data_IF_016137646765
#
_entry.id   IF_016137646765
#
_cell.length_a   1.000
_cell.length_b   1.000
_cell.length_c   1.000
_cell.angle_alpha   90.00
_cell.angle_beta   90.00
_cell.angle_gamma   90.00
#
_symmetry.space_group_name_H-M   'P 1'
#
loop_
_entity.id
_entity.type
_entity.pdbx_description
1 polymer ?
#
# COMPACT_ATOMS: atom_id res chain seq x y z
N UNK A 1 -2.45 8.65 -5.60
CA UNK A 1 -2.49 9.01 -3.70
C UNK A 1 -0.56 9.65 -3.80
N UNK A 2 -0.49 10.75 -3.15
CA UNK A 2 0.82 11.25 -2.74
C UNK A 2 1.47 10.52 -1.36
N UNK A 3 2.72 10.59 -1.49
CA UNK A 3 3.84 9.90 -0.29
C UNK A 3 3.40 10.65 0.51
N UNK A 4 2.92 11.42 1.02
CA UNK A 4 2.28 12.24 2.41
C UNK A 4 1.34 11.63 2.68
N UNK A 5 0.26 11.60 2.03
CA UNK A 5 -1.14 10.89 2.28
C UNK A 5 -1.25 9.12 2.87
N UNK A 6 -0.11 8.59 1.73
CA UNK A 6 0.55 7.37 2.36
C UNK A 6 0.76 7.21 4.06
N UNK A 7 1.98 8.28 4.30
CA UNK A 7 2.72 8.66 5.56
C UNK A 7 1.25 8.51 6.46
N UNK A 8 0.63 9.18 6.31
CA UNK A 8 -0.38 9.62 7.44
C UNK A 8 -1.42 7.91 7.53
N UNK A 9 -1.31 7.51 6.36
CA UNK A 9 -2.30 6.21 6.72
C UNK A 9 -1.56 4.94 7.28
N UNK A 10 -0.64 5.04 6.96
CA UNK A 10 0.37 4.08 7.64
C UNK A 10 0.75 4.52 9.50
N UNK A 11 0.62 5.94 9.72
CA UNK A 11 0.69 6.46 11.06
C UNK A 11 -0.63 5.67 11.52
N UNK A 12 -1.70 5.67 10.88
CA UNK A 12 -2.52 6.05 11.82
C UNK A 12 -2.96 4.14 12.22
N UNK A 13 -2.13 3.77 11.43
CA UNK A 13 -1.90 1.81 11.44
C UNK A 13 -1.37 1.55 12.57
N UNK A 14 -0.51 2.89 12.99
CA UNK A 14 0.44 2.22 13.61
C UNK A 14 2.18 1.66 13.32
N UNK A 15 2.19 2.21 11.62
CA UNK A 15 3.42 1.45 11.02
C UNK A 15 4.46 2.86 11.29
N UNK A 16 5.78 2.28 11.31
CA UNK A 16 6.73 3.30 11.20
C UNK A 16 7.35 3.71 9.88
N UNK A 17 6.40 4.65 9.46
CA UNK A 17 7.11 5.23 7.75
C UNK A 17 8.49 5.37 7.45
N UNK A 18 9.01 6.06 8.35
CA UNK A 18 10.39 5.99 8.50
C UNK A 18 10.80 6.41 7.13
N UNK A 19 12.28 6.03 6.56
CA UNK A 19 12.70 5.95 5.06
C UNK A 19 12.21 5.25 4.32
N UNK A 20 11.09 4.55 4.54
CA UNK A 20 10.44 3.57 2.99
C UNK A 20 9.77 4.81 1.95
N UNK A 21 10.50 4.08 1.04
CA UNK A 21 9.63 4.93 -0.07
C UNK A 21 8.05 4.75 -0.53
N UNK A 22 7.81 4.76 -1.67
CA UNK A 22 6.30 4.98 -1.86
C UNK A 22 5.71 3.80 -2.14
N UNK A 23 6.58 2.03 -2.32
CA UNK A 23 6.38 1.19 -2.90
C UNK A 23 6.05 0.24 -1.08
N UNK A 24 7.28 0.77 -0.57
CA UNK A 24 7.36 -0.19 0.67
C UNK A 24 6.51 0.22 1.54
N UNK A 25 6.06 1.41 1.88
CA UNK A 25 5.11 2.24 2.66
C UNK A 25 3.33 1.59 1.84
N UNK A 26 3.07 1.41 0.79
CA UNK A 26 1.80 1.21 0.79
C UNK A 26 1.79 -0.67 1.03
N UNK A 27 3.06 -1.56 0.27
CA UNK A 27 3.13 -2.86 0.90
C UNK A 27 2.88 -3.02 2.44
N UNK A 28 3.36 -1.84 3.73
CA UNK A 28 3.38 -2.25 4.73
C UNK A 28 1.76 -2.35 5.14
N UNK A 29 1.45 -1.20 4.16
CA UNK A 29 -0.33 -1.06 5.19
C UNK A 29 -0.64 -2.29 4.27
N UNK A 30 -0.93 -2.59 3.00
CA UNK A 30 -1.37 -4.28 2.84
C UNK A 30 -1.23 -5.42 3.55
N UNK A 31 0.28 -5.65 3.70
CA UNK A 31 0.41 -6.12 5.28
C UNK A 31 -0.38 -6.58 6.41
N UNK A 32 -0.32 -4.88 6.76
CA UNK A 32 -1.58 -4.41 8.08
C UNK A 32 -3.13 -4.93 8.08
N UNK A 33 -3.26 -4.70 6.86
CA UNK A 33 -4.89 -5.03 6.26
C UNK A 33 -4.68 -6.03 6.24
N UNK A 34 -3.66 -7.18 6.26
CA UNK A 34 -4.06 -8.77 6.07
C UNK A 34 -4.10 -9.02 4.54
N UNK A 35 -3.89 -8.11 3.43
CA UNK A 35 -3.78 -7.78 2.26
C UNK A 35 -3.15 -8.69 1.41
N UNK A 36 -2.64 -8.96 0.44
CA UNK A 36 -1.71 -9.24 -0.19
C UNK A 36 -0.70 -7.89 -0.52
N UNK A 37 0.86 -7.93 -0.36
CA UNK A 37 1.38 -6.75 -0.70
C UNK A 37 2.03 -6.81 -2.05
N UNK A 38 0.71 -6.57 -3.44
CA UNK A 38 1.19 -6.78 -4.73
C UNK A 38 1.29 -5.61 -5.64
N UNK A 39 1.57 -4.30 -4.44
CA UNK A 39 1.82 -2.99 -5.13
C UNK A 39 2.64 -2.69 -5.72
N UNK A 40 3.21 -2.51 -6.78
CA UNK A 40 4.38 -2.56 -8.06
C UNK A 40 5.18 -3.15 -7.98
N UNK A 41 4.55 -4.90 -7.81
CA UNK A 41 4.85 -6.53 -8.37
C UNK A 41 4.87 -7.00 -9.44
N UNK A 42 3.96 -5.96 -10.48
CA UNK A 42 3.28 -6.10 -11.67
C UNK A 42 1.92 -7.67 -11.44
N UNK A 43 1.98 -7.63 -10.17
CA UNK A 43 0.77 -9.08 -10.21
C UNK A 43 -0.97 -8.18 -9.87
N UNK A 44 -0.79 -7.04 -10.07
CA UNK A 44 -1.96 -5.97 -9.22
C UNK A 44 -2.48 -6.79 -10.49
N UNK A 45 -2.90 -6.92 -11.54
CA UNK A 45 -3.77 -7.48 -12.82
C UNK A 45 -5.13 -9.02 -12.53
N UNK A 46 -4.16 -9.73 -11.09
CA UNK A 46 -4.45 -10.91 -10.87
C UNK A 46 -4.26 -10.71 -9.68
N UNK A 47 -4.53 -9.75 -8.41
CA UNK A 47 -4.38 -10.00 -7.25
C UNK A 47 -6.02 -9.95 -6.17
N UNK A 48 -6.97 -9.82 -7.31
CA UNK A 48 -8.30 -10.23 -6.87
C UNK A 48 -9.03 -9.16 -5.80
N UNK A 49 -7.95 -8.31 -5.87
CA UNK A 49 -8.78 -7.53 -4.26
C UNK A 49 -9.30 -6.33 -4.83
N UNK A 50 -10.83 -6.15 -5.06
CA UNK A 50 -11.64 -5.13 -5.36
C UNK A 50 -11.64 -4.29 -4.36
N UNK A 51 -11.14 -4.30 -3.17
CA UNK A 51 -11.87 -3.10 -2.13
C UNK A 51 -10.11 -2.65 -1.44
N UNK A 52 -8.96 -2.58 -2.62
CA UNK A 52 -7.96 -2.21 -2.64
C UNK A 52 -8.01 -1.00 -2.37
N UNK A 53 -7.38 0.09 -1.67
CA UNK A 53 -7.33 1.00 -1.38
C UNK A 53 -6.23 1.64 -2.71
N UNK A 54 -5.48 0.88 -2.74
CA UNK A 54 -4.48 1.20 -4.13
C UNK A 54 -4.66 1.00 -5.46
N UNK A 55 -6.27 1.17 -5.57
CA UNK A 55 -6.74 0.32 -6.89
C UNK A 55 -6.03 1.07 -8.13
N UNK A 56 -6.73 2.25 -7.74
CA UNK A 56 -6.51 3.73 -8.98
C UNK A 56 -4.66 4.12 -8.79
N UNK A 57 -3.90 3.69 -7.89
CA UNK A 57 -2.33 3.70 -7.69
C UNK A 57 -1.70 2.42 -8.82
N UNK A 58 -2.68 1.31 -8.49
CA UNK A 58 -2.29 0.01 -9.22
C UNK A 58 -2.46 0.03 -10.67
N UNK A 59 -3.10 1.36 -11.33
CA UNK A 59 -3.28 1.22 -13.18
C UNK A 59 -2.35 1.94 -13.72
#
# INVERSE_FOLDING_TARGET
>A
MKINEIKEIAERQGLKAGKMNKTDLVRAIQRSENNNDCFNTGTAAVCGQSNCLWMEDCK
#
